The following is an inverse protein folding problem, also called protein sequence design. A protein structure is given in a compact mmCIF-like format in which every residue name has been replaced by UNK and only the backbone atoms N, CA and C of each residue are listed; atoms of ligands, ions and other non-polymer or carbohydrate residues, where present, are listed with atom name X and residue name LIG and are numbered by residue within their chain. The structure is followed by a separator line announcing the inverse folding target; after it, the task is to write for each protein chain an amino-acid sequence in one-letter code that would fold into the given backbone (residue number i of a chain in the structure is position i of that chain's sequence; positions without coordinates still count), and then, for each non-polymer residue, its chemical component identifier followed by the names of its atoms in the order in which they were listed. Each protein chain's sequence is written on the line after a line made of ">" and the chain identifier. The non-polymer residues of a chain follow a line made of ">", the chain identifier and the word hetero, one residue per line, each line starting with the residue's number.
data_IF_353724193984
#
_entry.id   IF_353724193984
#
_cell.length_a   1.000
_cell.length_b   1.000
_cell.length_c   1.000
_cell.angle_alpha   90.00
_cell.angle_beta   90.00
_cell.angle_gamma   90.00
#
_symmetry.space_group_name_H-M   'P 1'
#
loop_
_entity.id
_entity.type
_entity.pdbx_description
1 polymer ?
#
# COMPACT_ATOMS: atom_id res chain seq x y z
N UNK A 1 20.57 11.88 0.70
CA UNK A 1 19.01 11.30 0.46
C UNK A 1 18.22 12.35 1.98
N UNK A 2 17.61 13.24 1.42
CA UNK A 2 16.86 13.69 1.90
C UNK A 2 15.88 13.71 2.84
N UNK A 3 15.64 13.96 3.89
CA UNK A 3 14.26 12.91 5.40
C UNK A 3 13.05 12.70 4.47
N UNK A 4 12.79 12.84 3.39
CA UNK A 4 11.65 12.47 2.68
C UNK A 4 12.10 11.30 2.65
N UNK A 5 13.15 10.79 1.32
CA UNK A 5 13.37 9.95 0.87
C UNK A 5 14.02 8.71 1.33
N UNK A 6 14.74 8.90 2.74
CA UNK A 6 15.24 8.59 3.71
C UNK A 6 13.61 7.45 4.78
N UNK A 7 12.59 8.66 4.59
CA UNK A 7 11.57 8.14 5.50
C UNK A 7 10.90 7.23 4.15
N UNK A 8 10.60 7.14 2.79
CA UNK A 8 9.92 6.78 2.01
C UNK A 8 11.28 4.92 1.99
N UNK A 9 12.28 5.02 2.08
CA UNK A 9 13.11 3.82 1.83
C UNK A 9 12.87 2.96 3.14
N UNK A 10 12.81 3.66 4.69
CA UNK A 10 12.45 3.03 5.99
C UNK A 10 11.29 2.29 5.79
N UNK A 11 10.25 2.71 5.02
CA UNK A 11 8.96 2.69 4.91
C UNK A 11 8.85 1.15 3.86
N UNK A 12 9.43 1.06 2.58
CA UNK A 12 9.22 -0.02 2.11
C UNK A 12 10.16 -0.98 2.22
N UNK A 13 11.21 -0.67 3.31
CA UNK A 13 12.47 -2.09 3.54
C UNK A 13 11.60 -2.44 4.88
N UNK A 14 10.91 -2.07 5.48
CA UNK A 14 9.89 -2.19 6.81
C UNK A 14 9.51 -3.97 6.16
N UNK A 15 9.09 -4.88 6.73
CA UNK A 15 8.76 -6.38 6.83
C UNK A 15 6.71 -5.85 7.23
N UNK A 16 6.11 -6.43 6.33
CA UNK A 16 4.71 -6.29 6.76
C UNK A 16 3.73 -6.93 5.42
N UNK A 17 3.95 -8.26 5.73
CA UNK A 17 2.78 -8.99 5.51
C UNK A 17 1.13 -8.94 5.85
N UNK A 18 0.01 -9.03 5.32
CA UNK A 18 -1.16 -8.69 5.81
C UNK A 18 -1.43 -9.46 7.26
N UNK A 19 -1.46 -9.04 8.46
CA UNK A 19 -1.70 -9.45 9.88
C UNK A 19 -0.66 -8.85 10.41
N UNK A 20 0.67 -8.79 9.77
CA UNK A 20 2.29 -8.78 10.47
C UNK A 20 2.80 -7.49 9.71
N UNK A 21 2.15 -6.04 10.16
CA UNK A 21 2.60 -4.88 9.82
C UNK A 21 3.35 -4.04 11.12
N UNK A 22 3.23 -4.48 12.28
CA UNK A 22 3.96 -3.90 13.34
C UNK A 22 5.28 -3.27 13.13
N UNK A 23 5.92 -3.52 12.15
CA UNK A 23 7.37 -3.27 11.63
C UNK A 23 7.02 -1.65 10.73
N UNK A 24 6.31 -1.72 10.15
CA UNK A 24 6.19 -0.49 9.32
C UNK A 24 5.37 0.71 10.25
N UNK A 25 4.43 -0.09 11.20
CA UNK A 25 3.55 0.49 11.93
C UNK A 25 4.83 1.38 12.91
N UNK A 26 5.82 0.84 13.37
CA UNK A 26 6.97 1.51 13.76
C UNK A 26 7.46 2.82 13.79
N UNK A 27 7.81 2.37 11.96
CA UNK A 27 7.98 3.31 10.87
C UNK A 27 7.28 4.72 11.18
N UNK A 28 5.98 4.23 10.74
CA UNK A 28 5.10 5.67 10.86
C UNK A 28 5.21 6.73 11.89
N UNK A 29 5.27 5.59 13.60
CA UNK A 29 5.48 6.26 14.86
C UNK A 29 6.09 7.20 14.56
N UNK A 30 7.62 6.70 14.66
CA UNK A 30 9.04 7.45 14.17
C UNK A 30 8.67 8.63 13.54
N UNK A 31 8.39 8.42 12.73
CA UNK A 31 8.32 10.16 11.66
C UNK A 31 7.17 10.77 12.08
N UNK A 32 6.09 10.11 12.74
CA UNK A 32 5.09 11.32 13.16
C UNK A 32 5.09 11.56 14.59
N UNK A 33 5.97 11.24 15.04
CA UNK A 33 6.52 11.75 16.57
C UNK A 33 6.48 13.28 16.71
N UNK A 34 5.90 13.80 17.63
CA UNK A 34 5.18 15.42 17.68
C UNK A 34 4.50 15.96 16.51
N UNK A 35 3.96 15.11 15.97
CA UNK A 35 2.39 15.71 14.74
C UNK A 35 1.57 16.17 15.84
N UNK A 36 0.79 14.99 16.31
CA UNK A 36 -0.16 15.28 16.92
C UNK A 36 -0.49 13.48 18.05
N UNK A 37 -1.77 13.26 18.38
CA UNK A 37 -1.98 12.04 19.24
C UNK A 37 -1.98 10.86 18.53
N UNK A 38 -1.36 10.15 18.60
CA UNK A 38 -0.96 8.42 17.92
C UNK A 38 -2.10 7.38 18.46
N UNK A 39 -2.73 6.67 17.83
CA UNK A 39 -3.45 5.57 18.39
C UNK A 39 -3.68 4.20 17.28
N UNK A 40 -4.17 3.46 17.59
CA UNK A 40 -4.47 2.22 17.00
C UNK A 40 -5.64 2.00 17.28
N UNK A 41 -6.32 1.09 15.60
CA UNK A 41 -8.04 0.33 16.03
C UNK A 41 -7.40 -1.08 16.62
N UNK A 42 -8.41 -1.96 16.69
CA UNK A 42 -8.23 -2.99 17.42
C UNK A 42 -7.40 -4.18 16.51
N UNK A 43 -7.59 -3.80 15.24
CA UNK A 43 -6.59 -4.91 14.09
C UNK A 43 -5.45 -4.37 14.03
N UNK A 44 -4.93 -2.98 14.55
CA UNK A 44 -3.47 -2.64 14.44
C UNK A 44 -3.32 -1.48 13.35
N UNK A 45 -4.32 -0.75 12.84
CA UNK A 45 -3.96 0.42 12.02
C UNK A 45 -3.66 1.36 12.76
N UNK A 46 -2.51 2.09 12.38
CA UNK A 46 -1.73 3.03 12.53
C UNK A 46 -2.76 4.53 12.44
N UNK A 47 -3.18 5.26 13.44
CA UNK A 47 -3.97 6.23 13.29
C UNK A 47 -2.84 7.67 14.29
N UNK A 48 -2.93 8.63 12.93
CA UNK A 48 -2.19 10.15 13.81
C UNK A 48 -3.19 11.17 13.28
N UNK A 49 -3.56 11.83 14.97
CA UNK A 49 -4.48 13.00 14.30
C UNK A 49 -3.85 14.31 14.61
N UNK A 50 -4.14 15.26 13.69
CA UNK A 50 -3.57 16.70 13.31
C UNK A 50 -5.18 17.44 13.81
N UNK A 51 -5.07 17.61 14.85
CA UNK A 51 -6.34 19.32 14.98
C UNK A 51 -5.94 20.73 14.17
N UNK A 52 -7.11 21.15 13.61
CA UNK A 52 -6.70 22.25 13.00
C UNK A 52 -6.83 23.17 13.53
N UNK A 53 -7.56 24.27 13.08
CA UNK A 53 -7.57 26.10 13.68
C UNK A 53 -9.12 25.78 14.83
N UNK A 54 -9.87 25.11 14.09
CA UNK A 54 -11.24 25.46 14.63
C UNK A 54 -11.78 23.89 15.37
N UNK A 55 -13.02 23.27 15.59
CA UNK A 55 -13.56 22.35 15.64
C UNK A 55 -14.28 22.02 14.50
N UNK A 56 -13.57 21.39 13.73
CA UNK A 56 -14.00 20.77 12.05
C UNK A 56 -14.23 20.13 11.97
N UNK A 57 -15.03 19.27 10.20
CA UNK A 57 -15.06 18.03 10.17
C UNK A 57 -13.69 17.47 10.52
N UNK A 58 -13.99 15.77 10.38
CA UNK A 58 -13.07 15.01 10.51
C UNK A 58 -12.62 14.51 9.09
N UNK A 59 -11.36 14.38 8.55
CA UNK A 59 -11.34 14.31 7.35
C UNK A 59 -10.29 13.16 7.21
N UNK A 60 -10.55 12.06 6.84
CA UNK A 60 -9.63 10.76 6.76
C UNK A 60 -8.65 10.53 6.00
N UNK A 61 -7.64 10.77 5.54
CA UNK A 61 -6.87 9.90 4.77
C UNK A 61 -5.98 8.89 4.99
N UNK A 62 -6.61 7.86 3.96
CA UNK A 62 -5.65 6.24 3.99
C UNK A 62 -5.06 5.92 3.32
N UNK A 63 -4.17 5.58 3.35
CA UNK A 63 -3.13 3.83 2.81
C UNK A 63 -3.06 2.74 3.84
N UNK A 64 -2.64 1.87 2.72
CA UNK A 64 -2.91 0.45 3.81
C UNK A 64 -0.99 0.24 4.14
N UNK A 65 -0.85 -0.42 5.03
CA UNK A 65 0.69 -1.11 5.40
C UNK A 65 0.78 -2.16 5.13
N UNK A 66 -0.07 -3.07 5.09
CA UNK A 66 0.71 -4.12 4.24
C UNK A 66 1.02 -4.02 2.79
N UNK A 67 1.62 -5.20 2.26
CA UNK A 67 2.35 -5.27 0.69
C UNK A 67 1.76 -7.08 0.76
N UNK A 68 1.18 -7.53 -0.54
CA UNK A 68 1.50 -8.42 -0.76
C UNK A 68 2.74 -9.48 -0.93
N UNK A 69 2.29 -10.70 -0.03
CA UNK A 69 3.53 -11.66 0.49
C UNK A 69 2.81 -12.85 0.72
N UNK A 70 3.37 -13.57 1.02
CA UNK A 70 2.64 -15.23 1.44
C UNK A 70 3.19 -15.26 3.23
N UNK A 71 2.12 -16.82 3.35
CA UNK A 71 2.49 -17.52 4.66
C UNK A 71 2.65 -18.69 4.20
N UNK A 72 3.66 -19.43 5.70
CA UNK A 72 3.91 -21.01 5.45
C UNK A 72 2.85 -21.54 5.76
N UNK A 73 2.18 -22.29 5.00
CA UNK A 73 1.15 -23.38 5.05
C UNK A 73 1.87 -24.79 5.78
N UNK A 74 3.05 -25.28 5.28
CA UNK A 74 3.42 -26.45 5.60
C UNK A 74 4.70 -26.67 5.12
N UNK A 75 5.31 -27.72 5.77
CA UNK A 75 6.84 -28.18 5.44
C UNK A 75 6.97 -29.65 5.07
N UNK A 76 7.22 -30.09 3.74
CA UNK A 76 7.76 -31.21 3.08
C UNK A 76 8.70 -32.23 3.95
N UNK A 77 8.32 -33.02 3.41
CA UNK A 77 10.05 -34.25 4.30
C UNK A 77 10.96 -33.92 4.26
N UNK A 78 11.19 -33.89 2.98
CA UNK A 78 12.77 -33.37 2.03
C UNK A 78 13.41 -31.96 2.86
N UNK A 79 12.25 -31.35 3.26
CA UNK A 79 12.92 -29.69 4.28
C UNK A 79 12.05 -28.34 3.18
N UNK A 80 11.77 -28.53 1.83
CA UNK A 80 11.08 -27.63 1.43
C UNK A 80 9.56 -26.78 2.20
N UNK A 81 9.02 -25.72 2.33
CA UNK A 81 8.16 -25.29 2.58
C UNK A 81 6.91 -24.51 1.87
N UNK A 82 6.30 -25.47 1.65
CA UNK A 82 4.71 -25.10 1.23
C UNK A 82 4.29 -23.55 1.60
N UNK A 83 3.54 -22.86 0.66
CA UNK A 83 3.59 -21.49 1.45
C UNK A 83 1.62 -21.08 0.69
N UNK A 84 0.92 -20.35 0.89
CA UNK A 84 -0.31 -19.49 0.91
C UNK A 84 0.49 -18.20 0.18
N UNK A 85 -0.36 -17.33 -0.67
CA UNK A 85 -0.47 -16.20 -1.36
C UNK A 85 -1.58 -15.38 -0.11
N UNK A 86 -0.86 -13.92 0.29
CA UNK A 86 -1.25 -12.86 0.84
C UNK A 86 -1.49 -12.16 0.01
N UNK A 87 -2.99 -11.75 -0.52
CA UNK A 87 -2.87 -10.91 -1.70
C UNK A 87 -2.77 -11.06 -3.33
N UNK A 88 -2.98 -10.59 -3.85
CA UNK A 88 -2.82 -11.04 -5.35
C UNK A 88 -1.64 -11.29 -5.82
N UNK A 89 -1.16 -12.36 -6.39
CA UNK A 89 -0.01 -12.82 -7.39
C UNK A 89 0.12 -13.70 -8.28
N UNK A 90 0.31 -13.40 -9.52
CA UNK A 90 0.73 -13.67 -10.56
C UNK A 90 1.57 -14.45 -10.54
N UNK A 91 1.40 -16.05 -10.60
CA UNK A 91 2.10 -17.06 -10.72
C UNK A 91 3.74 -16.60 -11.65
N UNK A 92 4.01 -15.79 -12.28
CA UNK A 92 5.04 -15.77 -13.70
C UNK A 92 5.56 -14.70 -12.49
N UNK A 93 5.65 -13.80 -12.31
CA UNK A 93 6.77 -12.71 -11.23
C UNK A 93 6.79 -13.78 -9.63
N UNK A 94 7.09 -14.79 -9.43
CA UNK A 94 6.71 -15.36 -8.26
C UNK A 94 8.32 -16.75 -8.01
N UNK A 95 7.99 -17.00 -9.41
CA UNK A 95 9.22 -18.46 -9.62
C UNK A 95 10.48 -17.62 -9.77
N UNK A 96 11.67 -18.32 -9.24
CA UNK A 96 12.84 -18.31 -8.58
C UNK A 96 13.54 -16.70 -7.96
N UNK A 97 12.13 -16.23 -7.57
CA UNK A 97 12.18 -14.96 -6.88
C UNK A 97 12.81 -15.18 -5.41
N UNK A 98 13.85 -14.33 -4.48
CA UNK A 98 14.18 -14.13 -2.98
C UNK A 98 13.10 -13.88 -2.33
N UNK A 99 12.50 -14.70 -0.77
CA UNK A 99 11.79 -14.49 -0.32
C UNK A 99 12.42 -14.90 1.24
N UNK A 100 12.13 -13.88 1.64
CA UNK A 100 12.24 -14.08 3.84
C UNK A 100 11.13 -14.37 4.42
N UNK A 101 11.05 -15.75 4.85
CA UNK A 101 10.51 -15.99 6.33
C UNK A 101 10.69 -15.21 7.44
N UNK A 102 9.29 -14.48 8.41
CA UNK A 102 9.81 -14.27 9.72
C UNK A 102 9.57 -14.88 10.17
N UNK A 103 10.63 -15.80 10.92
CA UNK A 103 10.21 -16.63 12.10
C UNK A 103 10.81 -15.74 13.73
N UNK A 104 10.59 -16.67 14.91
CA UNK A 104 10.82 -16.28 15.65
C UNK A 104 12.36 -16.05 16.61
N UNK A 105 12.95 -17.13 15.74
CA UNK A 105 14.60 -17.10 15.90
C UNK A 105 15.24 -15.81 14.78
N UNK A 106 14.19 -15.14 13.88
CA UNK A 106 15.00 -14.24 13.18
C UNK A 106 14.56 -14.42 11.59
N UNK A 107 15.16 -13.78 10.39
CA UNK A 107 14.84 -14.17 8.98
C UNK A 107 15.81 -15.18 8.03
N UNK A 108 14.65 -16.16 7.87
CA UNK A 108 15.06 -17.37 7.06
C UNK A 108 15.37 -17.38 5.44
N UNK A 109 15.98 -16.70 4.53
CA UNK A 109 15.94 -16.39 3.32
C UNK A 109 16.25 -18.22 2.07
N UNK A 110 14.73 -17.86 1.57
CA UNK A 110 15.04 -18.46 0.69
C UNK A 110 14.33 -18.60 -1.02
N UNK A 111 14.47 -19.66 -1.91
CA UNK A 111 14.08 -19.05 -2.91
C UNK A 111 13.17 -20.22 -3.69
N UNK A 112 11.96 -19.49 -4.64
CA UNK A 112 10.97 -20.01 -5.25
C UNK A 112 11.75 -21.22 -6.04
N UNK A 113 10.65 -22.32 -5.98
CA UNK A 113 11.39 -23.12 -6.46
C UNK A 113 9.86 -24.11 -7.27
N UNK A 114 9.82 -24.44 -8.56
CA UNK A 114 9.12 -25.47 -9.13
C UNK A 114 9.27 -26.68 -9.50
N UNK A 115 8.97 -27.95 -10.03
CA UNK A 115 9.11 -28.46 -11.02
C UNK A 115 10.01 -28.40 -12.23
N UNK A 116 11.55 -28.72 -12.36
CA UNK A 116 11.74 -27.84 -13.28
C UNK A 116 11.15 -27.82 -14.96
N UNK A 117 11.61 -26.89 -15.90
CA UNK A 117 10.93 -27.06 -17.12
C UNK A 117 11.38 -28.04 -18.24
N UNK A 118 12.91 -28.47 -17.87
CA UNK A 118 13.28 -29.73 -18.50
C UNK A 118 12.62 -31.30 -18.08
N UNK A 119 11.92 -31.33 -17.35
CA UNK A 119 10.88 -32.10 -16.54
C UNK A 119 9.11 -32.00 -17.05
N UNK A 120 9.01 -30.92 -17.71
CA UNK A 120 7.28 -30.69 -17.90
C UNK A 120 7.67 -31.03 -19.34
N UNK A 121 6.10 -31.39 -19.92
CA UNK A 121 5.52 -31.77 -21.01
C UNK A 121 5.38 -30.36 -21.88
N UNK A 122 5.36 -30.78 -23.11
CA UNK A 122 5.29 -29.44 -24.39
C UNK A 122 3.94 -28.20 -23.70
N UNK A 123 3.43 -29.23 -23.50
CA UNK A 123 1.94 -28.15 -23.20
C UNK A 123 2.34 -27.89 -21.88
N UNK A 124 2.75 -28.29 -20.72
CA UNK A 124 2.75 -27.63 -19.51
C UNK A 124 3.59 -26.66 -18.95
N UNK A 125 4.56 -26.47 -20.33
CA UNK A 125 5.43 -25.54 -20.59
C UNK A 125 5.02 -24.18 -20.56
N UNK A 126 3.78 -24.29 -21.48
CA UNK A 126 3.17 -23.24 -22.09
C UNK A 126 1.80 -22.62 -20.92
N UNK A 127 1.68 -22.98 -19.60
CA UNK A 127 0.65 -22.99 -18.68
C UNK A 127 1.54 -22.23 -17.78
N UNK A 128 0.51 -21.42 -16.90
CA UNK A 128 1.19 -20.30 -16.00
C UNK A 128 0.91 -21.20 -14.88
N UNK A 129 2.46 -21.42 -13.76
CA UNK A 129 2.36 -22.56 -12.54
C UNK A 129 1.77 -22.02 -11.35
N UNK A 130 0.65 -22.09 -11.10
CA UNK A 130 -0.48 -21.66 -9.58
C UNK A 130 0.93 -21.74 -8.73
N UNK A 131 0.72 -20.84 -7.31
CA UNK A 131 1.58 -20.69 -6.32
C UNK A 131 1.24 -22.29 -5.94
N UNK A 132 0.36 -23.04 -5.71
CA UNK A 132 -0.15 -24.49 -4.87
C UNK A 132 0.87 -25.44 -5.11
N UNK A 133 1.83 -25.52 -6.67
CA UNK A 133 2.40 -26.22 -7.14
C UNK A 133 4.66 -25.70 -6.89
N UNK A 134 4.25 -24.44 -6.12
CA UNK A 134 5.31 -23.41 -6.19
C UNK A 134 5.60 -24.57 -4.97
N UNK A 135 7.15 -24.55 -4.24
CA UNK A 135 7.87 -24.45 -3.17
C UNK A 135 9.21 -23.36 -2.63
N UNK A 136 9.61 -22.97 -1.47
CA UNK A 136 10.43 -22.47 -1.32
C UNK A 136 11.38 -23.36 -0.60
N UNK A 137 12.96 -23.29 -1.39
CA UNK A 137 13.80 -24.03 -0.90
C UNK A 137 14.80 -23.18 0.22
N UNK A 138 14.96 -23.18 1.40
CA UNK A 138 15.94 -22.95 2.36
C UNK A 138 16.77 -23.33 2.75
N UNK A 139 17.17 -24.63 1.65
CA UNK A 139 18.33 -25.15 1.99
C UNK A 139 18.92 -26.10 3.05
N UNK A 140 17.20 -26.50 3.47
CA UNK A 140 17.41 -27.55 4.25
C UNK A 140 17.53 -28.81 4.01
N UNK A 141 17.56 -29.83 4.47
CA UNK A 141 17.71 -31.73 3.87
C UNK A 141 16.63 -32.13 4.23
N UNK A 142 15.37 -31.40 5.27
CA UNK A 142 14.77 -32.42 6.28
C UNK A 142 13.72 -31.40 6.45
N UNK A 143 12.53 -31.91 7.06
CA UNK A 143 11.53 -31.25 8.01
C UNK A 143 11.50 -30.61 9.03
N UNK A 144 12.90 -31.83 10.13
CA UNK A 144 13.38 -31.57 10.91
C UNK A 144 14.15 -30.38 11.25
N UNK A 145 15.50 -30.35 9.80
CA UNK A 145 16.14 -29.24 9.86
C UNK A 145 14.79 -27.75 10.34
N UNK A 146 14.45 -27.70 8.83
CA UNK A 146 13.35 -26.58 8.67
C UNK A 146 12.77 -26.00 10.34
N UNK A 147 11.90 -27.80 10.71
CA UNK A 147 11.30 -27.23 12.12
C UNK A 147 11.71 -26.79 13.32
N UNK A 148 13.23 -27.24 13.56
CA UNK A 148 14.03 -27.57 14.34
C UNK A 148 14.80 -26.66 14.62
N UNK A 149 16.08 -26.72 13.63
CA UNK A 149 17.27 -25.32 13.54
C UNK A 149 16.36 -24.25 12.91
N UNK A 150 16.01 -24.22 11.80
CA UNK A 150 15.27 -22.82 11.37
C UNK A 150 13.96 -21.90 12.01
N UNK A 151 13.45 -22.98 13.11
CA UNK A 151 12.46 -22.44 13.74
C UNK A 151 10.82 -22.07 12.18
N UNK A 152 10.84 -22.34 11.46
CA UNK A 152 10.04 -22.52 10.46
C UNK A 152 8.89 -22.93 11.23
N UNK A 153 7.31 -22.35 11.01
CA UNK A 153 5.96 -22.55 11.33
C UNK A 153 5.10 -22.26 10.63
N UNK A 154 4.07 -23.09 10.17
CA UNK A 154 2.51 -22.22 9.57
C UNK A 154 2.42 -21.27 10.57
N UNK A 155 1.93 -20.59 9.25
CA UNK A 155 1.11 -19.43 10.24
C UNK A 155 2.51 -18.46 9.98
N UNK A 156 3.78 -18.73 9.93
CA UNK A 156 5.01 -17.69 9.71
C UNK A 156 4.97 -16.90 8.06
N UNK A 157 4.62 -14.90 8.47
CA UNK A 157 4.29 -14.38 7.53
C UNK A 157 6.33 -14.77 6.59
N UNK A 158 5.37 -14.49 5.25
CA UNK A 158 6.44 -14.79 4.20
C UNK A 158 6.66 -13.21 3.18
N UNK A 159 7.94 -12.35 3.22
CA UNK A 159 7.73 -11.45 2.28
C UNK A 159 8.42 -11.16 0.82
N UNK A 160 8.51 -10.25 -0.16
CA UNK A 160 9.57 -10.42 -0.81
C UNK A 160 10.85 -9.96 -0.23
N UNK A 161 12.37 -10.25 -0.95
CA UNK A 161 13.52 -10.16 -0.62
C UNK A 161 14.15 -8.59 -1.66
N UNK A 162 13.48 -7.68 -1.21
CA UNK A 162 13.68 -6.72 -2.84
C UNK A 162 14.15 -5.18 -1.79
N UNK A 163 15.40 -4.77 -2.00
CA UNK A 163 15.91 -3.64 -2.22
C UNK A 163 15.70 -2.76 -2.41
N UNK A 164 15.24 -1.10 -1.71
CA UNK A 164 15.16 -0.13 -2.04
C UNK A 164 16.33 0.62 -2.97
N UNK A 165 15.98 1.30 -4.03
CA UNK A 165 16.60 1.56 -5.27
C UNK A 165 16.51 2.98 -5.65
N UNK A 166 17.27 3.99 -5.86
CA UNK A 166 17.26 4.89 -6.64
C UNK A 166 17.71 4.54 -8.19
N UNK A 167 17.29 4.82 -9.19
CA UNK A 167 17.29 4.12 -10.45
C UNK A 167 18.07 5.39 -11.44
N UNK A 168 18.69 4.79 -12.52
CA UNK A 168 19.63 5.70 -13.33
C UNK A 168 19.07 6.85 -13.53
N UNK A 169 17.46 6.95 -13.67
CA UNK A 169 16.82 8.42 -13.59
C UNK A 169 16.51 8.42 -12.11
N UNK A 170 17.35 9.71 -11.48
CA UNK A 170 17.31 10.18 -9.88
C UNK A 170 15.16 10.28 -9.23
N UNK A 171 14.86 10.32 -10.40
CA UNK A 171 13.36 10.62 -10.16
C UNK A 171 12.68 9.57 -9.84
N UNK A 172 12.99 7.80 -10.30
CA UNK A 172 12.12 7.15 -10.44
C UNK A 172 13.17 6.03 -8.97
N UNK A 173 11.89 5.32 -8.35
CA UNK A 173 12.36 5.09 -7.13
C UNK A 173 12.28 3.36 -7.54
N UNK A 174 12.82 2.17 -7.75
CA UNK A 174 12.07 1.09 -7.61
C UNK A 174 12.85 0.57 -6.13
N UNK A 175 11.29 -0.32 -5.44
CA UNK A 175 11.36 -0.91 -4.34
C UNK A 175 10.10 -1.98 -4.22
N UNK A 176 10.31 -2.75 -3.19
CA UNK A 176 8.71 -3.45 -3.07
C UNK A 176 7.71 -2.71 -2.12
N UNK A 177 6.62 -2.78 -2.21
CA UNK A 177 5.54 -2.57 -0.95
C UNK A 177 5.13 -1.42 -1.93
N UNK A 178 5.63 -0.22 -2.66
CA UNK A 178 5.63 1.18 -3.25
C UNK A 178 3.34 0.81 -3.41
N UNK A 179 2.75 -0.29 -3.37
CA UNK A 179 1.33 -0.68 -2.71
C UNK A 179 1.74 -1.31 -2.05
N UNK A 180 1.52 -0.89 -0.49
CA UNK A 180 0.63 0.81 -0.84
C UNK A 180 1.13 1.59 0.46
N UNK A 181 2.74 1.62 0.65
CA UNK A 181 3.73 2.40 1.61
C UNK A 181 3.37 3.65 1.12
N UNK A 182 3.49 3.84 -0.07
CA UNK A 182 3.53 4.90 -0.66
C UNK A 182 2.04 5.76 -0.27
N UNK A 183 0.90 5.30 -0.27
CA UNK A 183 0.07 6.04 0.45
C UNK A 183 0.05 6.03 1.91
N UNK A 184 0.29 5.12 2.41
CA UNK A 184 0.43 5.69 4.02
C UNK A 184 2.20 6.41 4.22
N UNK A 185 2.73 7.07 3.02
CA UNK A 185 3.77 8.26 3.51
C UNK A 185 3.16 9.45 2.57
N UNK A 186 2.30 9.52 1.67
CA UNK A 186 1.26 10.92 1.41
C UNK A 186 0.88 11.40 2.44
N UNK A 187 -0.11 10.53 3.36
CA UNK A 187 -0.86 10.50 4.69
C UNK A 187 -0.42 11.20 5.61
N UNK A 188 1.09 10.45 6.27
CA UNK A 188 2.09 11.21 7.25
C UNK A 188 2.30 12.11 6.90
N UNK A 189 3.15 12.41 5.50
CA UNK A 189 4.04 13.48 4.94
C UNK A 189 2.11 14.90 4.82
N UNK A 190 1.81 15.02 4.85
CA UNK A 190 0.58 15.68 4.42
C UNK A 190 -0.07 16.40 5.73
N UNK A 191 0.51 15.53 7.03
CA UNK A 191 -0.10 15.68 8.30
C UNK A 191 1.14 16.39 8.80
N UNK A 192 2.29 16.08 8.96
CA UNK A 192 3.77 16.77 8.75
C UNK A 192 3.75 18.37 8.39
N UNK A 193 3.41 18.16 7.03
CA UNK A 193 3.03 19.79 6.38
C UNK A 193 2.19 20.17 6.90
N UNK A 194 1.49 19.98 7.77
CA UNK A 194 0.02 20.95 8.30
C UNK A 194 0.50 20.90 9.25
N UNK A 195 1.64 21.09 9.97
CA UNK A 195 2.29 21.74 11.29
C UNK A 195 2.45 23.12 11.34
N UNK A 196 2.48 24.09 11.91
CA UNK A 196 2.04 25.26 11.87
C UNK A 196 1.40 26.03 10.62
N UNK A 197 0.61 25.17 10.16
CA UNK A 197 -0.17 25.75 9.29
C UNK A 197 -1.74 25.66 9.35
N UNK A 198 -2.15 26.98 9.27
CA UNK A 198 -4.10 26.82 9.61
C UNK A 198 -4.57 25.74 8.72
N UNK A 199 -5.41 25.26 9.01
CA UNK A 199 -6.59 24.56 8.50
C UNK A 199 -7.84 24.44 9.07
N UNK A 200 -8.69 24.12 8.58
CA UNK A 200 -10.29 24.16 9.25
C UNK A 200 -10.79 22.68 10.02
N UNK A 201 -10.16 21.98 9.95
CA UNK A 201 -10.55 20.62 10.27
C UNK A 201 -9.82 19.96 11.22
N UNK A 202 -10.25 18.66 11.42
CA UNK A 202 -9.08 17.33 11.99
C UNK A 202 -8.94 16.51 10.93
N UNK A 203 -7.82 16.12 10.75
CA UNK A 203 -7.03 15.04 9.79
C UNK A 203 -6.62 14.03 10.37
N UNK A 204 -7.16 13.34 9.94
CA UNK A 204 -6.01 11.96 10.30
C UNK A 204 -5.42 11.25 9.52
N UNK A 205 -3.95 11.35 9.46
CA UNK A 205 -3.43 9.90 8.53
C UNK A 205 -3.37 9.25 9.36
N UNK A 206 -4.19 7.94 8.55
CA UNK A 206 -4.20 6.53 8.92
C UNK A 206 -3.79 6.21 7.44
N UNK A 207 -2.69 4.49 8.98
CA UNK A 207 -2.12 3.52 8.10
C UNK A 207 -3.02 1.74 8.14
N UNK A 208 -3.72 1.54 7.23
CA UNK A 208 -4.84 0.70 7.60
C UNK A 208 -3.65 -0.94 7.20
N UNK A 209 -4.20 -2.30 7.92
CA UNK A 209 -4.04 -3.03 7.55
C UNK A 209 -5.09 -3.81 7.05
N UNK A 210 -4.11 -4.91 6.63
CA UNK A 210 -4.53 -6.15 6.17
C UNK A 210 -5.78 -5.94 4.68
N UNK A 211 -5.39 -4.55 3.62
CA UNK A 211 -6.01 -4.22 2.78
C UNK A 211 -5.81 -5.34 1.66
N UNK A 212 -5.23 -5.84 1.36
CA UNK A 212 -4.63 -6.90 0.19
C UNK A 212 -5.29 -8.13 0.47
N UNK A 213 -6.18 -8.26 1.88
CA UNK A 213 -6.68 -9.27 2.08
C UNK A 213 -8.31 -9.46 2.22
N UNK A 214 -8.46 -8.35 1.95
CA UNK A 214 -9.98 -7.48 2.14
C UNK A 214 -10.22 -6.48 2.66
N UNK A 215 -9.64 -5.20 2.16
CA UNK A 215 -9.52 -4.08 2.75
C UNK A 215 -10.02 -3.84 4.02
N UNK A 216 -9.67 -4.76 5.37
CA UNK A 216 -10.48 -4.93 7.03
C UNK A 216 -9.86 -3.42 7.76
N UNK A 217 -8.63 -3.41 7.81
CA UNK A 217 -8.45 -2.18 8.48
C UNK A 217 -9.25 -1.03 8.01
N UNK A 218 -9.30 -0.99 6.82
CA UNK A 218 -10.50 0.44 6.52
C UNK A 218 -11.70 0.58 7.17
N UNK A 219 -12.20 -0.65 7.54
CA UNK A 219 -13.55 -0.31 7.59
C UNK A 219 -13.45 -0.48 9.64
N UNK A 220 -12.43 -0.83 10.31
CA UNK A 220 -12.02 -0.62 11.41
C UNK A 220 -11.75 0.69 11.60
N UNK A 221 -11.04 0.92 11.09
CA UNK A 221 -10.00 2.54 11.57
C UNK A 221 -11.40 3.64 11.12
N UNK A 222 -12.10 2.96 10.22
CA UNK A 222 -13.29 4.46 9.57
C UNK A 222 -14.58 3.96 10.82
N UNK A 223 -14.56 3.04 11.20
CA UNK A 223 -15.64 3.14 12.73
C UNK A 223 -14.88 3.69 14.14
N UNK A 224 -13.59 3.74 13.96
CA UNK A 224 -13.33 4.12 14.97
C UNK A 224 -13.30 6.06 14.99
N UNK A 225 -13.22 6.52 13.79
CA UNK A 225 -12.84 7.85 13.52
C UNK A 225 -14.16 8.68 13.42
N UNK A 226 -15.29 7.79 12.40
CA UNK A 226 -15.96 8.36 11.72
C UNK A 226 -15.74 9.83 11.47
N UNK A 227 -15.22 9.45 9.98
CA UNK A 227 -15.35 10.66 9.26
C UNK A 227 -16.31 11.16 8.52
N UNK A 228 -16.19 12.28 8.38
CA UNK A 228 -16.73 13.17 7.51
C UNK A 228 -17.05 13.22 6.19
N UNK A 229 -15.68 13.06 5.87
CA UNK A 229 -14.98 12.79 4.27
C UNK A 229 -13.90 12.14 4.73
N UNK A 230 -13.24 11.09 3.54
CA UNK A 230 -12.26 10.61 3.18
C UNK A 230 -11.87 10.49 2.03
N UNK A 231 -10.43 10.34 2.04
CA UNK A 231 -9.29 9.99 0.62
C UNK A 231 -8.90 8.88 1.07
N UNK A 232 -9.34 7.67 0.01
CA UNK A 232 -8.07 6.46 -0.25
C UNK A 232 -6.82 6.89 -1.25
N UNK A 233 -5.10 6.71 -0.29
CA UNK A 233 -4.48 7.20 -1.18
C UNK A 233 -4.07 5.92 -1.67
N UNK A 234 -3.34 5.42 -2.53
CA UNK A 234 -3.64 4.28 -3.21
C UNK A 234 -2.46 3.99 -4.60
N UNK A 235 -2.06 3.67 -4.85
CA UNK A 235 -1.58 3.11 -6.31
C UNK A 235 -2.15 2.90 -7.05
N UNK A 236 -1.74 3.42 -8.61
CA UNK A 236 -2.52 3.03 -9.75
C UNK A 236 -1.65 2.38 -10.80
N UNK A 237 -2.25 1.86 -11.96
CA UNK A 237 -1.18 1.17 -13.04
C UNK A 237 -1.04 2.22 -13.87
N UNK A 238 0.35 2.43 -14.20
CA UNK A 238 1.53 3.17 -14.73
C UNK A 238 1.46 2.04 -16.68
N UNK A 239 0.58 3.12 -17.37
CA UNK A 239 0.57 2.26 -18.35
C UNK A 239 1.68 2.73 -19.79
N UNK A 240 2.83 3.13 -19.14
CA UNK A 240 3.63 3.91 -19.86
C UNK A 240 5.32 3.27 -20.17
N UNK A 241 4.69 1.65 -20.39
CA UNK A 241 5.20 0.32 -20.37
C UNK A 241 4.73 -0.46 -21.59
N UNK A 242 6.07 -0.93 -22.58
CA UNK A 242 5.55 -2.08 -23.74
C UNK A 242 4.41 -2.89 -23.83
N UNK A 243 3.88 -2.47 -24.33
CA UNK A 243 2.42 -3.56 -24.43
C UNK A 243 1.39 -2.84 -23.76
N UNK A 244 1.19 -2.28 -23.27
CA UNK A 244 0.15 -1.37 -22.11
C UNK A 244 -0.49 -0.48 -23.18
N UNK A 245 -1.95 -0.13 -22.48
CA UNK A 245 -2.87 0.75 -23.28
C UNK A 245 -3.41 1.25 -22.31
N UNK A 246 -3.15 2.68 -22.35
CA UNK A 246 -3.40 4.18 -21.24
C UNK A 246 -2.72 5.21 -21.38
N UNK A 247 -3.54 6.03 -20.53
CA UNK A 247 -2.84 7.06 -20.76
C UNK A 247 -1.87 7.85 -19.08
N UNK A 248 -2.30 6.95 -18.16
CA UNK A 248 -1.07 6.96 -17.11
C UNK A 248 0.15 6.76 -16.99
N UNK A 249 0.82 7.78 -16.53
CA UNK A 249 2.33 7.19 -16.59
C UNK A 249 3.00 8.12 -15.68
N UNK A 250 4.60 7.39 -15.49
CA UNK A 250 5.17 7.71 -14.47
C UNK A 250 5.74 9.44 -14.79
N UNK A 251 5.62 10.58 -13.98
CA UNK A 251 5.72 12.03 -14.02
C UNK A 251 4.63 12.80 -14.20
N UNK A 252 3.39 12.13 -14.70
CA UNK A 252 2.39 12.38 -15.10
C UNK A 252 1.46 13.15 -14.28
N UNK A 253 2.13 13.17 -12.74
CA UNK A 253 1.60 13.54 -11.38
C UNK A 253 0.28 12.91 -11.04
N UNK A 254 -0.07 13.66 -10.26
CA UNK A 254 -1.10 12.50 -9.09
C UNK A 254 -2.11 11.74 -10.24
N UNK A 255 -2.36 11.33 -9.64
CA UNK A 255 -4.01 10.26 -10.20
C UNK A 255 -5.30 10.30 -9.46
N UNK A 256 -6.01 10.08 -10.14
CA UNK A 256 -7.57 9.97 -9.30
C UNK A 256 -8.22 8.72 -9.86
N UNK A 257 -8.62 8.28 -9.42
CA UNK A 257 -9.94 6.95 -9.64
C UNK A 257 -11.11 7.40 -9.90
N UNK A 258 -10.97 7.31 -10.63
CA UNK A 258 -12.91 7.92 -11.65
C UNK A 258 -14.04 6.60 -11.24
N UNK A 259 -13.48 5.45 -10.44
CA UNK A 259 -13.90 4.18 -10.64
C UNK A 259 -13.15 2.72 -10.45
N UNK A 260 -13.74 2.63 -9.09
CA UNK A 260 -13.15 1.32 -8.90
C UNK A 260 -14.63 -0.29 -8.32
N UNK A 261 -14.00 -1.06 -8.76
CA UNK A 261 -15.16 -2.08 -8.49
C UNK A 261 -16.04 -2.08 -7.17
N UNK A 262 -15.13 -1.26 -6.13
CA UNK A 262 -15.39 -1.21 -4.10
C UNK A 262 -15.97 -0.42 -4.33
N UNK A 263 -16.11 1.05 -4.97
CA UNK A 263 -16.39 2.44 -4.59
C UNK A 263 -16.84 3.48 -5.97
N UNK A 264 -17.87 3.63 -6.10
CA UNK A 264 -18.49 4.61 -6.92
C UNK A 264 -17.58 6.56 -6.52
N UNK A 265 -16.84 7.11 -6.30
CA UNK A 265 -16.24 8.11 -5.92
C UNK A 265 -17.88 9.22 -5.68
N UNK A 266 -17.63 9.58 -4.76
CA UNK A 266 -18.49 11.30 -4.23
C UNK A 266 -17.79 12.48 -4.94
N UNK A 267 -19.01 12.56 -6.36
CA UNK A 267 -18.72 13.48 -7.87
C UNK A 267 -18.24 14.70 -6.94
N UNK A 268 -19.05 15.48 -5.47
CA UNK A 268 -18.62 16.79 -5.32
C UNK A 268 -17.16 17.02 -4.82
N UNK A 269 -17.01 15.93 -3.93
CA UNK A 269 -15.61 15.97 -3.85
C UNK A 269 -14.38 15.54 -4.57
N UNK A 270 -14.33 14.91 -5.90
CA UNK A 270 -13.94 14.59 -7.00
C UNK A 270 -13.94 15.49 -7.89
N UNK A 271 -14.69 17.43 -8.17
CA UNK A 271 -14.48 18.11 -8.21
C UNK A 271 -13.90 19.09 -7.76
N UNK A 272 -13.93 18.85 -6.49
CA UNK A 272 -13.49 19.70 -5.40
C UNK A 272 -11.50 19.30 -5.50
N UNK A 273 -11.46 18.40 -6.13
CA UNK A 273 -9.99 18.04 -6.34
C UNK A 273 -9.76 18.64 -7.63
N UNK A 274 -10.35 18.24 -8.64
CA UNK A 274 -9.95 18.69 -9.65
C UNK A 274 -9.59 20.30 -10.21
N UNK A 275 -10.76 21.56 -9.21
CA UNK A 275 -10.38 22.41 -8.75
C UNK A 275 -9.42 22.92 -8.19
N UNK A 276 -8.79 22.12 -7.65
CA UNK A 276 -7.97 22.67 -6.42
C UNK A 276 -6.81 21.74 -7.52
N UNK A 277 -6.53 20.99 -7.95
CA UNK A 277 -5.51 20.47 -8.66
C UNK A 277 -5.36 21.96 -9.75
N UNK A 278 -6.50 22.28 -10.78
CA UNK A 278 -6.36 23.43 -11.40
C UNK A 278 -5.47 24.45 -11.00
N UNK A 279 -6.06 25.43 -9.94
CA UNK A 279 -5.68 26.47 -8.95
C UNK A 279 -3.76 26.55 -8.65
N UNK A 280 -4.08 25.19 -8.43
CA UNK A 280 -2.41 24.34 -8.08
C UNK A 280 -1.56 24.91 -9.13
N UNK A 281 -1.95 24.56 -9.94
CA UNK A 281 -1.77 24.32 -11.41
C UNK A 281 -0.50 22.66 -11.20
N UNK A 282 -1.35 21.96 -10.51
CA UNK A 282 -0.66 20.70 -10.83
C UNK A 282 -1.66 19.88 -11.78
N UNK A 283 -0.89 18.89 -12.79
CA UNK A 283 -1.43 18.02 -13.49
C UNK A 283 -2.26 16.68 -13.07
N UNK A 284 -3.65 16.21 -13.62
CA UNK A 284 -4.17 15.53 -12.81
C UNK A 284 -3.99 14.14 -14.44
N UNK A 285 -3.81 12.85 -13.38
CA UNK A 285 -4.14 11.69 -14.26
C UNK A 285 -5.46 10.78 -13.86
N UNK A 286 -5.96 9.95 -14.68
CA UNK A 286 -7.38 9.69 -14.30
C UNK A 286 -7.32 8.17 -14.35
N UNK A 287 -7.69 7.08 -13.59
CA UNK A 287 -8.56 6.00 -13.81
C UNK A 287 -9.03 5.30 -13.66
N UNK A 288 -9.60 4.05 -14.47
CA UNK A 288 -10.96 2.97 -14.03
C UNK A 288 -10.21 2.19 -13.64
N UNK A 289 -10.68 1.24 -12.73
CA UNK A 289 -9.89 -0.01 -12.33
C UNK A 289 -11.26 -0.71 -12.03
N UNK A 290 -11.44 -1.70 -13.26
CA UNK A 290 -12.58 -2.49 -13.53
C UNK A 290 -12.78 -3.70 -12.65
N UNK A 291 -11.52 -4.55 -12.03
CA UNK A 291 -11.23 -5.24 -11.27
C UNK A 291 -10.26 -4.92 -9.82
N UNK A 292 -10.28 -4.90 -8.88
CA UNK A 292 -10.10 -4.32 -7.56
C UNK A 292 -10.37 -3.59 -6.91
N UNK A 293 -10.36 -3.40 -5.52
CA UNK A 293 -11.02 -2.18 -5.05
C UNK A 293 -9.65 -1.22 -4.19
N UNK A 294 -9.98 0.04 -3.20
CA UNK A 294 -9.23 0.40 -2.16
C UNK A 294 -10.23 0.13 -1.35
N UNK A 295 -8.83 0.97 -0.20
CA UNK A 295 -10.06 0.89 0.90
C UNK A 295 -10.88 1.84 1.17
N UNK A 296 -11.23 3.21 -0.21
CA UNK A 296 -12.46 4.02 0.21
C UNK A 296 -13.58 3.02 -0.19
N UNK A 297 -13.38 1.56 -0.73
CA UNK A 297 -14.67 0.66 -0.54
C UNK A 297 -15.27 0.30 0.63
N UNK A 298 -14.64 0.41 1.56
CA UNK A 298 -15.01 0.31 3.31
C UNK A 298 -15.70 1.53 4.08
N UNK A 299 -14.46 2.37 3.64
CA UNK A 299 -14.60 3.48 4.38
C UNK A 299 -16.05 4.65 3.62
N UNK A 300 -16.51 4.87 2.50
CA UNK A 300 -17.53 5.09 2.08
C UNK A 300 -18.82 4.25 2.48
N UNK A 301 -18.86 3.27 2.92
CA UNK A 301 -19.99 2.50 3.38
C UNK A 301 -20.04 2.46 5.13
N UNK A 302 -19.12 3.50 6.07
CA UNK A 302 -19.39 3.48 7.34
C UNK A 302 -19.99 4.42 7.84
N UNK A 303 -21.12 3.53 8.26
CA UNK A 303 -22.34 4.25 9.44
C UNK A 303 -23.07 4.52 8.15
N UNK A 304 -23.48 5.72 7.98
CA UNK A 304 -24.54 6.21 7.35
C UNK A 304 -23.91 7.03 5.94
N UNK A 305 -22.94 6.32 5.69
CA UNK A 305 -22.21 6.72 4.71
C UNK A 305 -20.84 7.98 4.61
N UNK A 306 -19.74 7.69 3.84
CA UNK A 306 -18.82 8.82 4.14
C UNK A 306 -18.62 9.26 2.48
N UNK A 307 -18.59 10.58 2.28
CA UNK A 307 -18.80 11.37 0.90
C UNK A 307 -16.40 10.72 1.21
N UNK A 308 -16.59 9.60 -0.34
CA UNK A 308 -14.96 9.48 -0.50
C UNK A 308 -14.72 9.34 -2.03
N UNK A 309 -13.00 9.17 -2.17
CA UNK A 309 -12.80 9.11 -3.35
C UNK A 309 -11.44 8.26 -2.93
N UNK A 310 -10.79 7.44 -4.41
CA UNK A 310 -9.59 7.20 -4.20
C UNK A 310 -8.77 7.86 -4.76
N UNK A 311 -7.45 8.60 -4.23
CA UNK A 311 -6.41 9.28 -5.47
C UNK A 311 -4.83 8.73 -4.81
N UNK A 312 -4.00 9.03 -5.85
CA UNK A 312 -2.70 8.47 -5.22
C UNK A 312 -1.58 9.27 -6.46
N UNK A 313 -0.61 8.39 -6.83
CA UNK A 313 0.13 8.36 -8.08
C UNK A 313 0.30 6.77 -8.91
N UNK A 314 0.50 6.77 -10.07
CA UNK A 314 1.01 5.71 -10.72
C UNK A 314 1.90 4.90 -10.52
N UNK A 315 1.98 3.88 -10.22
CA UNK A 315 3.44 2.75 -10.26
C UNK A 315 3.52 1.82 -11.41
N UNK A 316 4.60 1.46 -11.74
CA UNK A 316 4.72 -0.08 -12.43
C UNK A 316 5.09 -0.95 -12.03
N UNK A 317 4.56 -2.41 -12.05
CA UNK A 317 5.03 -3.49 -11.62
C UNK A 317 4.52 -3.87 -10.42
N UNK A 318 3.05 -3.01 -9.95
CA UNK A 318 2.83 -3.49 -8.72
C UNK A 318 2.09 -5.17 -8.57
N UNK A 319 1.91 -5.51 -7.35
CA UNK A 319 1.64 -7.04 -7.00
C UNK A 319 2.86 -7.73 -7.50
N UNK A 320 4.04 -7.43 -7.33
CA UNK A 320 5.12 -8.22 -7.59
C UNK A 320 6.28 -7.77 -6.48
N UNK A 321 7.13 -8.16 -6.42
CA UNK A 321 8.41 -8.30 -6.09
C UNK A 321 8.99 -7.04 -5.83
N UNK A 322 9.09 -6.13 -6.81
CA UNK A 322 9.48 -4.91 -7.20
C UNK A 322 8.37 -3.72 -8.29
N UNK A 323 8.52 -3.00 -7.63
CA UNK A 323 7.80 -1.60 -8.21
C UNK A 323 8.23 -0.21 -8.18
N UNK A 324 8.06 0.62 -8.86
CA UNK A 324 8.62 1.67 -9.71
C UNK A 324 7.54 2.61 -9.55
N UNK A 325 7.76 3.97 -8.73
CA UNK A 325 7.20 5.23 -8.62
C UNK A 325 8.20 6.58 -9.24
N UNK A 326 7.42 7.20 -9.32
CA UNK A 326 8.05 8.70 -9.78
C UNK A 326 8.29 9.73 -8.41
N UNK A 327 9.24 10.05 -8.00
CA UNK A 327 9.29 11.24 -6.93
C UNK A 327 8.67 12.39 -7.27
N UNK A 328 8.80 12.36 -8.05
CA UNK A 328 7.93 14.12 -8.65
C UNK A 328 6.12 13.81 -8.26
N UNK A 329 5.70 12.63 -8.65
CA UNK A 329 4.34 12.57 -8.63
C UNK A 329 3.99 12.49 -7.04
N UNK A 330 5.03 11.87 -6.54
CA UNK A 330 4.68 11.83 -4.69
C UNK A 330 4.54 13.55 -3.89
N UNK A 331 5.86 13.82 -4.73
CA UNK A 331 5.93 15.63 -4.42
C UNK A 331 4.72 16.49 -4.90
N UNK A 332 4.17 15.98 -6.10
CA UNK A 332 3.24 16.94 -6.33
C UNK A 332 1.50 16.09 -5.75
N UNK A 333 1.57 15.16 -5.39
CA UNK A 333 0.57 14.87 -4.47
C UNK A 333 0.36 15.64 -3.28
N UNK A 334 1.41 15.33 -2.68
CA UNK A 334 1.71 15.79 -1.14
C UNK A 334 0.94 17.37 -1.30
N UNK A 335 1.83 18.12 -1.86
CA UNK A 335 1.03 19.53 -2.14
C UNK A 335 -0.43 19.49 -2.58
N UNK A 336 -0.64 18.67 -3.32
CA UNK A 336 -2.45 18.97 -3.66
C UNK A 336 -2.82 18.48 -2.67
N UNK A 337 -2.51 17.41 -1.56
CA UNK A 337 -3.81 16.92 -0.56
C UNK A 337 -3.39 18.19 0.38
N UNK A 338 -2.45 18.30 0.84
CA UNK A 338 -2.35 19.90 1.82
C UNK A 338 -3.45 20.97 0.89
N UNK A 339 -3.65 21.36 -0.05
CA UNK A 339 -4.55 22.07 -0.52
C UNK A 339 -5.84 21.99 -0.15
N UNK A 340 -6.27 20.52 -0.57
CA UNK A 340 -7.47 20.26 -0.81
C UNK A 340 -7.94 20.09 0.84
N UNK A 341 -7.27 19.44 1.77
CA UNK A 341 -7.48 19.88 3.24
C UNK A 341 -7.84 20.94 3.67
N UNK A 342 -7.42 22.01 3.41
CA UNK A 342 -7.48 23.49 3.63
C UNK A 342 -8.52 24.32 3.11
N UNK A 343 -9.45 23.47 2.35
CA UNK A 343 -10.64 23.81 1.94
C UNK A 343 -12.10 22.80 2.03
N UNK A 344 -11.33 21.72 2.65
CA UNK A 344 -12.46 20.89 3.68
C UNK A 344 -12.53 21.52 5.12
N UNK A 345 -13.58 22.38 4.78
CA UNK A 345 -14.60 23.21 5.86
C UNK A 345 -15.66 22.59 6.22
N UNK A 346 -16.27 23.12 7.34
CA UNK A 346 -17.72 22.58 7.59
C UNK A 346 -18.69 22.78 6.73
N UNK A 347 -18.87 24.00 5.86
CA UNK A 347 -19.54 24.15 4.75
C UNK A 347 -19.41 23.08 3.73
N UNK A 348 -18.18 23.37 3.60
CA UNK A 348 -17.44 22.35 2.18
C UNK A 348 -17.90 20.96 2.27
N UNK A 349 -17.89 20.73 3.30
CA UNK A 349 -18.04 18.77 4.43
C UNK A 349 -19.79 18.74 3.74
N UNK A 350 -20.34 19.69 4.32
CA UNK A 350 -21.94 19.67 4.28
C UNK A 350 -22.50 19.63 3.00
N UNK A 351 -21.88 20.30 1.81
CA UNK A 351 -22.05 20.26 0.33
C UNK A 351 -21.92 19.30 -0.49
N UNK A 352 -21.23 18.39 0.20
CA UNK A 352 -20.67 16.94 -0.44
C UNK A 352 -21.61 16.02 -0.15
N UNK A 353 -22.66 15.94 0.04
CA UNK A 353 -23.74 15.29 0.22
C UNK A 353 -25.31 16.23 0.01
#
# INVERSE_FOLDING_TARGET
>A
MDATLKFLKELVDAHGAPGFENAVSGVMGRYLKGVGPISQDRLGSFICEKKGSSAGPRIMLAGHLDEVGFMVKSVTKEGFVKFLPLGGWWGHVVLGQRLIIKTRKGDVLGVVGSKPPHELMDEDRRKVIEVRHMYIDVGATSDWDVRKKLEIHPGDPIIPDSAFTVMANPNLLLAKAWDNRMGCALAAETVKRLQGVAHPNTVYAVATVQEEVGLRGAQTSAFKIGPDAAIALDVGIAHDTPGTEGDEKLGGGPLVVVYDSSCIPNRALMDLVIDTAKKARIPLQFESVERGGTDAGRIHMNAEGVPSLSMGIPARYIHSHVSIIDRRDYDATVKLLVAIVKRLDKKTVAGLV
#
